data_IF_747554187506
#
_entry.id   IF_747554187506
#
_cell.length_a   1.000
_cell.length_b   1.000
_cell.length_c   1.000
_cell.angle_alpha   90.00
_cell.angle_beta   90.00
_cell.angle_gamma   90.00
#
_symmetry.space_group_name_H-M   'P 1'
#
loop_
_entity.id
_entity.type
_entity.pdbx_description
1 polymer ?
#
# COMPACT_ATOMS: atom_id res chain seq x y z
N UNK A 1 -3.27 30.51 2.56
CA UNK A 1 -3.32 28.93 2.71
C UNK A 1 -3.97 28.20 1.95
N UNK A 2 -3.62 27.27 1.10
CA UNK A 2 -3.66 26.73 0.11
C UNK A 2 -3.89 25.34 0.27
N UNK A 3 -4.56 24.77 0.32
CA UNK A 3 -5.32 23.51 1.03
C UNK A 3 -5.19 22.84 -0.80
N UNK A 4 -4.23 22.25 -0.83
CA UNK A 4 -4.03 21.31 -1.61
C UNK A 4 -3.54 19.51 -0.76
N UNK A 5 -4.65 19.56 -0.79
CA UNK A 5 -4.94 17.74 -0.19
C UNK A 5 -4.48 16.97 -1.56
N UNK A 6 -3.27 16.62 -0.70
CA UNK A 6 -2.40 15.83 -0.85
C UNK A 6 -3.10 14.49 -0.70
N UNK A 7 -4.09 14.07 -1.90
CA UNK A 7 -4.04 12.42 -2.07
C UNK A 7 -2.66 11.77 -2.15
N UNK A 8 -2.02 11.06 -1.51
CA UNK A 8 -1.07 10.27 -1.57
C UNK A 8 -1.82 9.21 -2.71
N UNK A 9 -1.24 9.03 -3.37
CA UNK A 9 -1.77 7.59 -4.49
C UNK A 9 -1.43 6.48 -3.81
N UNK A 10 -2.29 5.58 -3.83
CA UNK A 10 -2.16 4.37 -2.92
C UNK A 10 -1.34 3.11 -3.88
N UNK A 11 -0.82 2.58 -3.05
CA UNK A 11 -0.15 1.22 -3.65
C UNK A 11 -0.72 -0.05 -3.06
N UNK A 12 -0.96 -1.16 -3.41
CA UNK A 12 -1.00 -2.45 -2.85
C UNK A 12 -0.24 -3.12 -3.25
N UNK A 13 0.58 -3.45 -2.19
CA UNK A 13 1.86 -5.06 -2.36
C UNK A 13 0.94 -6.16 -2.07
N UNK A 14 1.56 -7.33 -2.77
CA UNK A 14 0.99 -8.58 -2.78
C UNK A 14 2.24 -9.12 -2.21
N UNK A 15 2.63 -9.77 -1.36
CA UNK A 15 3.79 -11.14 -0.92
C UNK A 15 3.57 -11.73 0.47
N UNK A 16 3.63 -12.96 0.09
CA UNK A 16 3.25 -13.66 0.84
C UNK A 16 4.16 -13.54 2.78
N UNK A 17 5.46 -13.45 2.36
CA UNK A 17 6.19 -12.88 3.28
C UNK A 17 6.02 -11.18 3.96
N UNK A 18 5.71 -11.55 5.35
CA UNK A 18 5.63 -10.31 5.94
C UNK A 18 7.00 -9.69 6.15
N UNK A 19 7.96 -10.34 6.13
CA UNK A 19 9.18 -9.18 6.34
C UNK A 19 9.53 -8.37 5.13
N UNK A 20 8.74 -9.21 3.89
CA UNK A 20 9.37 -8.74 2.69
C UNK A 20 8.12 -7.19 2.61
N UNK A 21 7.11 -7.43 2.91
CA UNK A 21 5.82 -6.62 2.79
C UNK A 21 5.91 -5.47 3.97
N UNK A 22 6.66 -5.50 5.22
CA UNK A 22 7.15 -4.52 5.59
C UNK A 22 8.36 -3.38 5.31
N UNK A 23 9.57 -4.59 4.48
CA UNK A 23 10.75 -3.62 4.38
C UNK A 23 9.47 -2.30 3.06
N UNK A 24 9.03 -3.34 1.90
CA UNK A 24 8.38 -2.48 0.79
C UNK A 24 7.61 -0.99 1.98
N UNK A 25 6.91 -1.53 2.25
CA UNK A 25 5.99 -0.95 3.60
C UNK A 25 6.62 0.61 3.34
N UNK A 26 7.77 0.21 4.11
CA UNK A 26 8.74 1.22 4.66
C UNK A 26 9.29 1.94 3.91
N UNK A 27 9.89 1.55 2.26
CA UNK A 27 10.16 2.75 1.32
C UNK A 27 9.42 2.77 0.67
N UNK A 28 8.41 2.35 0.11
CA UNK A 28 6.92 3.44 -0.23
C UNK A 28 6.28 4.33 0.68
N UNK A 29 6.33 4.08 1.83
CA UNK A 29 6.01 5.38 2.42
C UNK A 29 6.51 6.73 2.54
N UNK A 30 8.14 6.22 2.76
CA UNK A 30 9.13 7.68 2.96
C UNK A 30 8.96 7.91 1.62
N UNK A 31 8.85 7.10 0.02
CA UNK A 31 8.48 7.72 -0.60
C UNK A 31 7.30 8.64 -0.89
N UNK A 32 6.27 8.81 0.03
CA UNK A 32 5.21 9.24 -0.12
C UNK A 32 4.15 8.65 -0.29
N UNK A 33 4.14 7.26 -0.56
CA UNK A 33 2.84 6.96 -1.30
C UNK A 33 2.41 6.37 0.10
N UNK A 34 0.69 6.06 -0.24
CA UNK A 34 -0.70 5.10 0.88
C UNK A 34 0.04 3.67 0.31
N UNK A 35 0.22 2.99 1.52
CA UNK A 35 0.45 1.32 0.64
C UNK A 35 -0.59 0.57 1.99
N UNK A 36 -1.13 -0.47 0.73
CA UNK A 36 -1.90 -1.44 1.07
C UNK A 36 -1.27 -2.54 1.47
N UNK A 37 -1.68 -3.66 1.76
CA UNK A 37 -0.88 -5.18 1.87
C UNK A 37 -1.97 -6.17 1.89
N UNK A 38 -1.45 -7.43 1.16
CA UNK A 38 -2.21 -8.87 1.10
C UNK A 38 -0.77 -9.63 1.08
N UNK A 39 -1.59 -10.75 2.06
CA UNK A 39 -0.60 -11.42 2.37
C UNK A 39 -1.25 -12.94 2.14
N UNK A 40 -1.93 -12.95 1.28
CA UNK A 40 -3.14 -14.16 0.37
C UNK A 40 -3.20 -13.48 -1.00
N UNK A 41 -3.84 -14.49 -1.57
CA UNK A 41 -4.53 -14.29 -3.19
C UNK A 41 -5.98 -13.54 -2.46
N UNK A 42 -6.72 -14.42 -1.45
CA UNK A 42 -8.10 -13.63 -1.23
C UNK A 42 -7.94 -12.01 -0.51
N UNK A 43 -7.28 -12.20 0.10
CA UNK A 43 -6.68 -10.54 0.80
C UNK A 43 -6.79 -9.71 -1.00
N UNK A 44 -5.60 -9.88 -1.59
CA UNK A 44 -4.91 -9.48 -2.51
C UNK A 44 -6.30 -9.04 -3.30
N UNK A 45 -7.00 -9.79 -3.88
CA UNK A 45 -8.44 -9.62 -4.41
C UNK A 45 -9.59 -8.87 -3.98
N UNK A 46 -9.71 -8.81 -2.47
CA UNK A 46 -10.32 -8.15 -2.00
C UNK A 46 -10.03 -6.50 -1.66
N UNK A 47 -8.91 -6.33 -1.74
CA UNK A 47 -8.28 -4.72 -1.51
C UNK A 47 -8.48 -4.11 -2.80
N UNK A 48 -8.05 -4.88 -3.95
CA UNK A 48 -8.38 -4.81 -5.21
C UNK A 48 -9.51 -3.99 -5.49
N UNK A 49 -10.51 -4.51 -5.07
CA UNK A 49 -11.63 -4.31 -5.69
C UNK A 49 -12.32 -3.32 -4.71
N UNK A 50 -11.64 -3.39 -3.51
CA UNK A 50 -12.17 -2.19 -2.63
C UNK A 50 -11.42 -0.32 -3.22
N UNK A 51 -10.70 -0.62 -4.04
CA UNK A 51 -10.26 0.57 -4.46
C UNK A 51 -10.87 1.64 -5.54
#
# INVERSE_FOLDING_TARGET
MSVHHLFKKSILVIDDDEQITDILTLVLENEGWSTQVAHSDEQALALARAG
#
